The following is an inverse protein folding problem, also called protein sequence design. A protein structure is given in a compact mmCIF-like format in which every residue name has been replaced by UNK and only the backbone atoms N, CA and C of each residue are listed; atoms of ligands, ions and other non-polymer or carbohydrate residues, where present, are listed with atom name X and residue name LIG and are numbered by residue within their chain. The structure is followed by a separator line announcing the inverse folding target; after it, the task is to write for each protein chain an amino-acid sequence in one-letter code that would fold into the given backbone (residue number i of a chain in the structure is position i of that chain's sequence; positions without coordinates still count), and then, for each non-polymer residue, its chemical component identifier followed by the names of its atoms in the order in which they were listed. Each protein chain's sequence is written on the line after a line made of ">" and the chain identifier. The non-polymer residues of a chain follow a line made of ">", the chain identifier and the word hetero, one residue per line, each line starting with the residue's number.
data_IF_154495563475
#
_entry.id   IF_154495563475
#
_cell.length_a   1.000
_cell.length_b   1.000
_cell.length_c   1.000
_cell.angle_alpha   90.00
_cell.angle_beta   90.00
_cell.angle_gamma   90.00
#
_symmetry.space_group_name_H-M   'P 1'
#
loop_
_entity.id
_entity.type
_entity.pdbx_description
1 polymer ?
#
# COMPACT_ATOMS: atom_id res chain seq x y z
N UNK A 1 -40.66 6.46 29.31
CA UNK A 1 -39.55 6.49 29.47
C UNK A 1 -39.03 5.29 29.01
N UNK A 2 -38.62 4.67 27.95
CA UNK A 2 -38.04 3.63 27.91
C UNK A 2 -36.93 3.91 27.72
N UNK A 3 -36.30 3.91 28.68
CA UNK A 3 -34.30 3.56 28.73
C UNK A 3 -34.05 2.02 28.17
N UNK A 4 -33.58 2.12 27.27
CA UNK A 4 -33.16 0.74 27.06
C UNK A 4 -31.96 0.24 27.66
N UNK A 5 -31.90 -0.90 28.07
CA UNK A 5 -30.81 -1.42 29.62
C UNK A 5 -29.26 -1.32 28.74
N UNK A 6 -29.22 -0.97 27.68
CA UNK A 6 -28.00 -0.41 26.66
C UNK A 6 -27.93 0.95 27.26
N UNK A 7 -28.09 1.58 27.58
CA UNK A 7 -27.90 3.45 27.98
C UNK A 7 -28.29 4.63 26.24
N UNK A 8 -28.84 3.93 25.42
CA UNK A 8 -29.48 4.17 24.30
C UNK A 8 -30.50 5.01 24.52
N UNK A 9 -30.65 6.08 23.86
CA UNK A 9 -32.02 7.14 23.57
C UNK A 9 -32.62 7.08 22.13
N UNK A 10 -33.84 6.42 22.33
CA UNK A 10 -34.98 6.43 20.99
C UNK A 10 -35.02 7.63 20.44
N UNK A 11 -34.89 7.35 19.28
CA UNK A 11 -34.58 9.05 18.25
C UNK A 11 -35.65 8.84 16.76
N UNK A 12 -36.03 9.81 15.93
CA UNK A 12 -36.64 9.28 15.04
C UNK A 12 -35.70 10.17 14.12
N UNK A 13 -35.38 9.20 12.79
CA UNK A 13 -34.77 9.59 11.59
C UNK A 13 -35.76 10.62 11.20
N UNK A 14 -35.35 11.61 10.30
CA UNK A 14 -35.17 12.73 9.34
C UNK A 14 -34.52 12.62 8.17
N UNK A 15 -35.22 12.22 6.77
CA UNK A 15 -34.14 12.14 5.96
C UNK A 15 -34.50 13.20 4.91
N UNK A 16 -33.40 14.26 4.42
CA UNK A 16 -33.31 15.27 3.80
C UNK A 16 -32.60 15.46 2.56
N UNK A 17 -32.51 15.73 1.35
CA UNK A 17 -32.10 15.85 0.41
C UNK A 17 -31.38 16.93 0.32
N UNK A 18 -30.46 17.28 -0.76
CA UNK A 18 -29.44 18.47 -1.26
C UNK A 18 -29.96 19.87 -1.04
N UNK A 19 -31.28 20.52 -1.18
CA UNK A 19 -32.17 21.22 -1.01
C UNK A 19 -32.55 22.01 0.18
N UNK A 20 -31.86 21.00 1.96
CA UNK A 20 -32.23 21.72 2.30
C UNK A 20 -30.59 22.21 2.83
N UNK A 21 -30.79 23.57 3.41
CA UNK A 21 -29.53 24.52 3.70
C UNK A 21 -29.21 23.84 5.23
N UNK A 22 -27.76 23.83 5.33
CA UNK A 22 -27.24 23.21 6.10
C UNK A 22 -27.93 23.96 7.71
N UNK A 23 -27.92 25.20 7.98
CA UNK A 23 -28.98 26.03 9.11
C UNK A 23 -30.13 25.57 9.25
N UNK A 24 -30.73 24.67 8.49
CA UNK A 24 -31.84 23.88 8.56
C UNK A 24 -32.22 22.53 8.93
N UNK A 25 -31.42 21.92 8.75
CA UNK A 25 -30.84 20.69 8.97
C UNK A 25 -30.96 20.56 10.23
N UNK A 26 -32.18 20.30 11.23
CA UNK A 26 -31.88 19.67 12.90
C UNK A 26 -31.09 18.27 12.90
N UNK A 27 -29.74 18.98 13.03
CA UNK A 27 -29.02 17.27 13.82
C UNK A 27 -29.29 17.89 15.48
N UNK A 28 -29.64 16.62 15.76
CA UNK A 28 -30.22 16.48 17.07
C UNK A 28 -28.85 16.45 17.91
N UNK A 29 -28.13 17.47 18.62
CA UNK A 29 -26.86 17.99 18.57
C UNK A 29 -26.64 18.65 20.39
N UNK A 30 -27.75 18.72 20.88
CA UNK A 30 -27.50 19.24 22.23
C UNK A 30 -27.43 18.19 23.11
N UNK A 31 -27.34 17.00 22.73
CA UNK A 31 -27.28 15.46 23.88
C UNK A 31 -26.15 15.16 24.05
N UNK A 32 -25.09 15.45 23.43
CA UNK A 32 -23.86 14.91 23.16
C UNK A 32 -22.81 16.32 23.64
N UNK A 33 -22.46 16.27 24.73
CA UNK A 33 -20.72 17.05 24.93
C UNK A 33 -20.03 17.11 23.67
N UNK A 34 -19.25 18.24 23.46
CA UNK A 34 -18.16 18.36 22.14
C UNK A 34 -16.85 17.44 22.10
N UNK A 35 -17.02 17.07 21.06
CA UNK A 35 -15.98 15.96 21.23
C UNK A 35 -16.68 14.12 21.40
N UNK A 36 -17.89 14.11 21.63
CA UNK A 36 -18.10 12.87 21.81
C UNK A 36 -18.59 12.45 20.54
N UNK A 37 -18.61 11.22 20.18
CA UNK A 37 -19.88 10.51 18.88
C UNK A 37 -20.50 9.56 18.93
N UNK A 38 -21.81 9.88 18.75
CA UNK A 38 -22.86 8.66 18.46
C UNK A 38 -23.03 7.74 17.77
N UNK A 39 -23.82 6.14 18.14
CA UNK A 39 -23.60 5.54 17.21
C UNK A 39 -25.15 5.28 17.01
N UNK A 40 -25.90 5.53 15.84
CA UNK A 40 -26.99 5.22 15.41
C UNK A 40 -27.35 3.87 15.28
N UNK A 41 -28.07 3.23 15.56
CA UNK A 41 -28.53 1.60 15.49
C UNK A 41 -30.12 1.88 15.14
N UNK A 42 -30.15 1.23 13.95
CA UNK A 42 -31.70 1.01 13.78
C UNK A 42 -31.70 -0.97 12.73
N UNK A 43 -31.26 -0.97 11.65
CA UNK A 43 -31.07 -2.14 11.10
C UNK A 43 -29.24 -2.29 11.47
N UNK A 44 -28.33 -1.09 10.76
CA UNK A 44 -27.16 -1.25 10.88
C UNK A 44 -26.83 -0.12 11.62
N UNK A 45 -25.54 -0.19 12.48
CA UNK A 45 -24.72 0.84 13.16
C UNK A 45 -23.74 1.82 12.15
N UNK A 46 -24.54 2.92 12.06
CA UNK A 46 -23.50 4.41 11.77
C UNK A 46 -22.89 5.17 12.71
N UNK A 47 -21.50 6.01 12.92
CA UNK A 47 -21.07 6.38 13.65
C UNK A 47 -21.04 7.98 12.88
N UNK A 48 -22.08 9.15 14.39
CA UNK A 48 -22.46 9.99 13.60
C UNK A 48 -21.87 11.19 14.67
N UNK A 49 -20.77 12.33 14.01
CA UNK A 49 -20.19 13.22 14.85
C UNK A 49 -21.75 14.14 14.48
N UNK A 50 -21.96 14.72 15.95
CA UNK A 50 -23.04 15.52 15.78
C UNK A 50 -21.85 17.07 16.58
N UNK A 51 -22.73 18.26 16.53
CA UNK A 51 -22.42 18.99 16.69
C UNK A 51 -23.45 20.15 17.71
N UNK A 52 -23.11 20.69 18.65
CA UNK A 52 -23.64 21.35 19.54
C UNK A 52 -24.40 22.82 18.81
N UNK A 53 -25.63 22.32 18.29
CA UNK A 53 -26.69 23.32 18.37
C UNK A 53 -27.94 23.69 19.44
N UNK A 54 -27.66 24.74 20.09
CA UNK A 54 -28.95 25.31 21.09
C UNK A 54 -30.60 24.76 20.69
N UNK A 55 -30.93 24.98 19.25
CA UNK A 55 -32.24 24.09 18.81
C UNK A 55 -32.41 23.01 19.04
N UNK A 56 -31.58 22.49 18.85
CA UNK A 56 -32.15 20.47 19.03
C UNK A 56 -32.49 19.56 20.38
N UNK A 57 -31.82 20.50 21.37
CA UNK A 57 -32.14 20.19 22.64
C UNK A 57 -33.95 19.96 23.18
N UNK A 58 -34.31 20.05 22.65
CA UNK A 58 -35.87 19.51 22.62
C UNK A 58 -37.03 18.37 21.31
N UNK A 59 -35.67 18.18 20.34
CA UNK A 59 -36.02 17.53 19.19
C UNK A 59 -35.47 16.04 19.61
N UNK A 60 -36.30 15.15 19.72
CA UNK A 60 -35.94 13.62 19.63
C UNK A 60 -35.36 13.29 18.28
N UNK A 61 -35.53 13.93 16.65
CA UNK A 61 -35.26 13.80 15.91
C UNK A 61 -33.49 13.85 15.14
N UNK A 62 -32.97 13.08 14.19
CA UNK A 62 -32.07 12.94 13.81
C UNK A 62 -32.29 13.17 12.15
N UNK A 63 -31.47 14.43 11.63
CA UNK A 63 -31.29 14.38 10.18
C UNK A 63 -30.13 13.79 9.72
N UNK A 64 -30.87 12.87 8.32
CA UNK A 64 -29.50 12.01 7.67
C UNK A 64 -29.90 12.52 6.04
N UNK A 65 -28.63 12.58 5.18
CA UNK A 65 -28.93 12.74 4.05
C UNK A 65 -29.37 11.82 3.49
N UNK A 66 -30.50 11.86 2.73
CA UNK A 66 -31.49 10.76 1.78
C UNK A 66 -30.33 9.74 0.95
N UNK A 67 -29.14 9.93 0.49
CA UNK A 67 -28.32 8.97 0.83
C UNK A 67 -28.06 8.08 1.45
N UNK A 68 -27.50 8.23 2.49
CA UNK A 68 -27.07 7.90 3.79
C UNK A 68 -28.31 6.83 4.35
N UNK A 69 -29.61 7.47 4.42
CA UNK A 69 -30.60 6.67 4.83
C UNK A 69 -30.40 5.74 3.57
N UNK A 70 -30.35 5.60 2.61
CA UNK A 70 -30.96 4.30 1.24
C UNK A 70 -29.78 3.55 1.88
N UNK A 71 -28.37 4.06 2.01
CA UNK A 71 -26.93 3.16 1.95
C UNK A 71 -27.36 1.82 3.31
N UNK A 72 -27.80 2.72 4.32
CA UNK A 72 -28.08 2.08 5.98
C UNK A 72 -29.18 1.71 5.97
N UNK A 73 -30.30 1.61 4.84
CA UNK A 73 -32.01 1.09 5.21
C UNK A 73 -32.40 1.81 6.69
N UNK A 74 -32.39 2.92 6.46
CA UNK A 74 -32.98 4.13 7.51
C UNK A 74 -34.07 4.73 6.57
N UNK A 75 -35.44 4.48 7.35
CA UNK A 75 -36.54 5.03 6.33
C UNK A 75 -37.00 6.32 6.84
N UNK A 76 -37.64 7.18 6.28
CA UNK A 76 -37.97 8.74 6.24
C UNK A 76 -38.82 8.82 7.87
N UNK A 77 -38.74 9.05 8.80
CA UNK A 77 -39.53 8.51 10.12
C UNK A 77 -39.02 7.63 11.12
N UNK A 78 -38.20 6.72 10.67
CA UNK A 78 -38.01 5.55 11.41
C UNK A 78 -37.59 5.56 12.76
N UNK A 79 -37.82 4.97 13.89
CA UNK A 79 -37.40 5.05 14.82
C UNK A 79 -35.84 4.25 15.10
N UNK A 80 -34.68 4.88 15.74
CA UNK A 80 -33.70 4.51 16.09
C UNK A 80 -33.48 4.62 16.89
N UNK A 81 -32.36 3.78 17.89
CA UNK A 81 -31.71 4.04 19.16
C UNK A 81 -30.31 5.12 19.03
N UNK A 82 -29.73 6.22 19.49
CA UNK A 82 -28.54 6.75 19.37
C UNK A 82 -27.89 6.41 20.86
N UNK A 83 -26.91 5.31 20.50
CA UNK A 83 -25.84 5.10 21.49
C UNK A 83 -24.71 6.12 21.70
N UNK A 84 -24.43 6.63 22.49
CA UNK A 84 -23.58 7.69 22.92
C UNK A 84 -22.07 6.95 23.19
N UNK A 85 -21.13 7.04 22.34
CA UNK A 85 -19.73 6.57 22.60
C UNK A 85 -18.75 7.19 23.48
N UNK A 86 -18.29 7.14 24.82
CA UNK A 86 -17.79 7.68 25.62
C UNK A 86 -16.34 7.84 25.36
N UNK A 87 -15.73 6.79 24.63
CA UNK A 87 -14.24 6.73 23.90
C UNK A 87 -14.56 7.05 22.34
N UNK A 88 -13.59 8.18 22.33
CA UNK A 88 -14.13 7.97 20.43
C UNK A 88 -13.16 7.03 19.74
N UNK A 89 -12.49 6.30 20.55
CA UNK A 89 -11.37 5.42 19.78
C UNK A 89 -12.35 4.58 19.20
N UNK A 90 -13.57 3.93 20.23
CA UNK A 90 -14.26 2.22 19.66
C UNK A 90 -15.02 3.03 18.31
N UNK A 91 -15.25 4.70 17.84
CA UNK A 91 -16.17 4.79 16.97
C UNK A 91 -15.08 4.87 15.48
N UNK A 92 -13.34 5.31 15.56
CA UNK A 92 -12.83 5.13 14.90
C UNK A 92 -11.78 4.19 14.13
N UNK A 93 -11.90 4.25 13.15
CA UNK A 93 -11.49 3.37 12.54
C UNK A 93 -9.83 3.11 12.20
N UNK A 94 -9.50 2.02 12.45
CA UNK A 94 -8.13 1.41 12.71
C UNK A 94 -7.58 1.84 11.21
N UNK A 95 -8.02 1.13 10.35
CA UNK A 95 -7.71 1.07 9.17
C UNK A 95 -8.69 1.49 8.17
N UNK A 96 -8.59 1.73 7.09
CA UNK A 96 -9.70 1.65 5.40
C UNK A 96 -8.61 1.78 4.63
N UNK A 97 -9.23 0.61 3.44
CA UNK A 97 -8.94 -0.04 2.15
C UNK A 97 -9.61 1.15 1.46
N UNK A 98 -8.65 2.15 0.58
CA UNK A 98 -9.10 2.34 -0.58
C UNK A 98 -8.53 2.50 -1.94
N UNK A 99 -9.65 1.63 -2.50
CA UNK A 99 -9.47 1.91 -4.24
C UNK A 99 -9.77 2.52 -5.48
N UNK A 100 -8.48 2.91 -5.94
CA UNK A 100 -9.02 3.15 -7.16
C UNK A 100 -9.21 2.44 -8.75
N UNK A 101 -9.91 2.78 -9.49
CA UNK A 101 -10.23 1.73 -10.82
C UNK A 101 -8.77 1.35 -11.72
N UNK A 102 -8.74 3.21 -12.05
CA UNK A 102 -7.87 3.20 -13.52
C UNK A 102 -6.38 4.08 -13.32
N UNK A 103 -6.43 4.41 -12.17
CA UNK A 103 -5.32 5.53 -11.32
C UNK A 103 -4.38 4.94 -9.96
N UNK A 104 -3.24 5.66 -9.77
CA UNK A 104 -2.29 5.45 -8.65
C UNK A 104 -2.15 6.85 -8.41
N UNK A 105 -1.78 7.02 -6.82
CA UNK A 105 -2.16 8.28 -6.75
C UNK A 105 -0.39 8.37 -6.03
N UNK A 106 0.44 9.41 -6.18
CA UNK A 106 1.41 9.86 -5.66
C UNK A 106 1.37 10.14 -4.21
N UNK A 107 2.39 9.49 -3.51
CA UNK A 107 2.24 9.66 -1.94
C UNK A 107 1.78 11.03 -1.43
N UNK A 108 2.01 12.28 -2.23
CA UNK A 108 1.63 13.40 -2.03
C UNK A 108 0.58 13.42 -1.84
N UNK A 109 -0.38 12.97 -3.07
CA UNK A 109 -1.76 12.93 -3.27
C UNK A 109 -2.25 12.16 -2.13
N UNK A 110 -1.75 11.28 -1.61
CA UNK A 110 -1.99 10.03 -0.84
C UNK A 110 -2.32 10.37 0.69
N UNK A 111 -1.24 11.20 0.43
CA UNK A 111 -1.24 12.41 2.21
C UNK A 111 -2.11 13.58 2.49
N UNK A 112 -2.38 13.99 1.19
CA UNK A 112 -3.40 15.53 1.52
C UNK A 112 -4.56 14.42 1.39
N UNK A 113 -5.30 13.37 0.73
CA UNK A 113 -6.65 12.64 0.43
C UNK A 113 -6.47 12.16 2.20
N UNK A 114 -5.58 11.75 2.84
CA UNK A 114 -5.87 11.44 3.92
C UNK A 114 -5.94 12.49 4.78
N UNK A 115 -5.30 13.58 4.74
CA UNK A 115 -5.44 15.09 5.88
C UNK A 115 -6.76 15.30 5.58
N UNK A 116 -7.45 15.14 4.50
CA UNK A 116 -8.68 16.08 3.78
C UNK A 116 -9.74 15.42 4.04
N UNK A 117 -9.66 13.68 4.48
CA UNK A 117 -10.94 12.63 5.19
C UNK A 117 -10.74 13.10 6.90
N UNK A 118 -9.58 13.59 7.55
CA UNK A 118 -9.81 13.81 9.26
C UNK A 118 -11.26 14.45 9.67
N UNK A 119 -11.17 13.92 10.58
CA UNK A 119 -12.49 14.17 11.68
C UNK A 119 -14.20 14.08 10.72
N UNK A 120 -13.54 13.45 9.52
CA UNK A 120 -15.10 13.46 8.76
C UNK A 120 -15.39 11.21 8.94
N UNK A 121 -16.70 11.21 8.78
CA UNK A 121 -17.66 9.72 8.81
C UNK A 121 -16.95 9.31 7.16
N UNK A 122 -16.48 8.20 7.61
CA UNK A 122 -16.46 7.32 5.93
C UNK A 122 -17.46 5.90 6.16
N UNK A 123 -17.91 5.28 4.99
CA UNK A 123 -18.94 4.05 4.98
C UNK A 123 -18.57 3.23 3.87
N UNK A 124 -19.13 2.68 4.05
CA UNK A 124 -18.15 1.18 2.86
C UNK A 124 -19.21 1.50 1.29
N UNK A 125 -17.85 1.42 0.24
CA UNK A 125 -18.39 1.36 -0.98
C UNK A 125 -18.70 3.43 -1.03
N UNK A 126 -18.64 4.01 -0.38
CA UNK A 126 -18.60 5.63 -0.41
C UNK A 126 -17.29 6.33 -1.08
N UNK A 127 -18.02 6.91 -2.55
CA UNK A 127 -17.11 7.39 -3.16
C UNK A 127 -16.77 8.76 -2.89
N UNK A 128 -15.06 8.64 -3.10
CA UNK A 128 -14.79 10.33 -2.77
C UNK A 128 -14.09 10.78 -3.78
N UNK A 129 -14.53 11.59 -4.03
CA UNK A 129 -13.86 12.58 -5.25
C UNK A 129 -12.52 13.25 -4.72
N UNK A 130 -11.48 13.36 -5.55
CA UNK A 130 -10.53 14.02 -5.11
C UNK A 130 -9.64 14.66 -6.16
N UNK A 131 -8.44 15.92 -6.27
CA UNK A 131 -8.19 16.62 -7.78
C UNK A 131 -9.21 16.29 -8.52
N UNK A 132 -10.75 16.69 -8.20
CA UNK A 132 -11.21 17.36 -9.43
C UNK A 132 -12.52 15.87 -10.56
N UNK A 133 -11.70 14.92 -10.87
CA UNK A 133 -12.15 13.83 -11.51
C UNK A 133 -12.15 12.38 -10.71
N UNK A 134 -10.90 12.44 -10.21
CA UNK A 134 -10.75 10.90 -9.48
C UNK A 134 -11.54 10.49 -8.47
N UNK A 135 -11.73 9.41 -8.65
CA UNK A 135 -12.36 8.65 -7.35
C UNK A 135 -12.05 7.72 -6.40
N UNK A 136 -11.85 7.44 -5.62
CA UNK A 136 -11.54 6.67 -4.87
C UNK A 136 -13.08 5.88 -3.97
N UNK A 137 -12.81 5.00 -3.97
CA UNK A 137 -13.86 4.17 -3.04
C UNK A 137 -13.24 3.22 -2.02
N UNK A 138 -14.18 3.26 -1.27
CA UNK A 138 -13.80 2.96 0.63
C UNK A 138 -14.31 1.47 0.40
N UNK A 139 -13.29 0.36 0.23
CA UNK A 139 -14.03 -0.96 0.12
C UNK A 139 -14.05 -1.47 1.74
N UNK A 140 -13.20 -1.98 2.25
CA UNK A 140 -12.90 -2.19 3.68
C UNK A 140 -12.43 -0.93 4.94
N UNK A 141 -13.30 -1.10 6.09
CA UNK A 141 -13.28 -0.48 7.18
C UNK A 141 -12.89 -1.32 8.29
N UNK A 142 -12.38 -1.42 9.05
CA UNK A 142 -12.02 -2.18 10.60
C UNK A 142 -11.74 -0.88 11.64
N UNK A 143 -12.37 -1.50 12.64
CA UNK A 143 -12.72 -0.96 13.92
C UNK A 143 -12.06 -1.87 15.15
N UNK A 144 -11.30 -1.73 15.63
CA UNK A 144 -10.85 -3.00 16.71
C UNK A 144 -10.38 -4.51 16.20
N UNK A 145 -9.98 -4.28 14.74
CA UNK A 145 -9.97 -5.72 14.24
C UNK A 145 -11.03 -6.39 13.69
N UNK A 146 -12.63 -5.86 13.77
CA UNK A 146 -13.31 -6.32 12.78
C UNK A 146 -14.12 -5.50 11.61
N UNK A 147 -14.38 -5.97 10.82
CA UNK A 147 -15.21 -5.08 9.76
C UNK A 147 -16.62 -4.00 10.49
N UNK A 148 -16.45 -2.91 9.30
CA UNK A 148 -17.36 -2.26 9.92
C UNK A 148 -18.13 -1.27 8.59
N UNK A 149 -18.98 -1.07 8.46
CA UNK A 149 -20.05 -0.33 7.52
C UNK A 149 -19.55 0.95 7.32
N UNK A 150 -18.93 1.77 8.42
CA UNK A 150 -18.87 2.61 9.12
C UNK A 150 -17.65 3.45 9.86
N UNK A 151 -17.46 4.37 9.90
CA UNK A 151 -16.34 4.88 10.74
C UNK A 151 -16.10 6.23 11.12
N UNK A 152 -15.35 6.47 11.98
CA UNK A 152 -14.93 8.20 11.37
C UNK A 152 -13.43 8.03 11.67
N UNK A 153 -12.92 8.28 10.52
CA UNK A 153 -11.46 9.22 10.55
C UNK A 153 -10.89 9.94 11.67
N UNK A 154 -9.58 9.64 12.12
CA UNK A 154 -8.90 10.13 13.02
C UNK A 154 -7.42 10.17 13.22
N UNK A 155 -6.73 11.26 12.65
CA UNK A 155 -5.37 11.07 12.73
C UNK A 155 -5.01 11.20 13.81
N UNK A 156 -3.69 10.25 14.73
CA UNK A 156 -2.71 9.51 13.52
C UNK A 156 -3.56 8.01 14.26
N UNK A 157 -4.92 7.60 14.91
CA UNK A 157 -5.02 6.50 15.03
C UNK A 157 -5.60 5.66 13.89
N UNK A 158 -6.33 6.52 12.57
CA UNK A 158 -6.40 5.65 11.43
C UNK A 158 -5.72 5.52 10.25
N UNK A 159 -5.24 4.37 9.71
CA UNK A 159 -4.11 3.97 8.76
C UNK A 159 -5.14 3.86 7.52
N UNK A 160 -4.22 4.85 6.33
CA UNK A 160 -4.96 4.33 5.34
C UNK A 160 -4.28 3.67 4.34
N UNK A 161 -5.64 2.84 3.46
CA UNK A 161 -4.24 1.98 2.41
C UNK A 161 -4.87 2.51 1.10
N UNK A 162 -4.35 2.69 0.50
CA UNK A 162 -4.46 2.78 -1.12
C UNK A 162 -3.85 2.23 -2.07
N UNK A 163 -5.35 1.52 -3.09
CA UNK A 163 -5.14 0.01 -3.70
C UNK A 163 -5.63 0.78 -5.18
N UNK A 164 -4.55 0.36 -6.10
CA UNK A 164 -4.82 0.98 -7.55
C UNK A 164 -5.39 -0.61 -7.84
N UNK A 165 -6.01 -0.56 -8.89
CA UNK A 165 -6.99 -1.63 -10.12
C UNK A 165 -6.07 -2.16 -10.99
N UNK A 166 -5.19 -0.83 -11.36
CA UNK A 166 -4.13 -1.05 -12.33
C UNK A 166 -3.00 -0.24 -12.16
N UNK A 167 -1.97 -1.26 -12.23
CA UNK A 167 -0.43 -0.39 -11.94
C UNK A 167 0.74 -1.47 -12.84
N UNK A 168 1.51 -1.29 -12.42
CA UNK A 168 2.87 -1.74 -13.45
C UNK A 168 3.76 -1.66 -12.22
N UNK A 169 4.29 -2.92 -12.47
CA UNK A 169 5.36 -3.14 -11.19
C UNK A 169 6.44 -4.17 -11.98
N UNK A 170 7.81 -3.49 -11.60
CA UNK A 170 8.74 -3.82 -11.92
C UNK A 170 9.54 -4.48 -10.29
N UNK A 171 9.81 -5.70 -11.23
CA UNK A 171 9.84 -6.77 -9.71
C UNK A 171 11.55 -7.01 -9.55
N UNK A 172 12.34 -6.93 -9.22
CA UNK A 172 13.96 -6.48 -9.44
C UNK A 172 14.31 -7.72 -7.96
N UNK A 173 14.64 -8.81 -8.47
CA UNK A 173 14.94 -10.18 -7.42
C UNK A 173 16.22 -10.44 -7.88
N UNK A 174 17.18 -10.10 -6.66
CA UNK A 174 18.22 -10.15 -6.03
C UNK A 174 19.16 -11.61 -5.85
N UNK A 175 19.97 -12.00 -7.25
CA UNK A 175 20.62 -13.24 -6.96
C UNK A 175 21.76 -12.56 -6.17
N UNK A 176 21.90 -13.60 -4.95
CA UNK A 176 23.04 -12.95 -3.76
C UNK A 176 22.96 -14.68 -3.28
N UNK A 177 24.32 -14.84 -2.56
CA UNK A 177 24.80 -16.03 -2.24
C UNK A 177 23.94 -16.46 -0.77
N UNK A 178 23.30 -15.31 0.04
CA UNK A 178 21.87 -16.17 0.97
C UNK A 178 20.86 -16.37 -0.02
N UNK A 179 20.17 -16.11 -0.82
CA UNK A 179 19.35 -16.25 -1.76
C UNK A 179 19.55 -17.93 -2.13
N UNK A 180 20.48 -18.24 -1.83
CA UNK A 180 20.81 -19.84 -2.48
C UNK A 180 21.07 -20.26 -1.72
N UNK A 181 21.02 -20.07 -0.39
CA UNK A 181 21.00 -20.84 0.89
C UNK A 181 19.64 -21.36 0.93
N UNK A 182 19.92 -22.72 2.09
CA UNK A 182 18.79 -22.88 3.13
C UNK A 182 18.13 -22.25 3.67
N UNK A 183 16.68 -21.75 4.08
CA UNK A 183 15.68 -21.30 4.59
C UNK A 183 15.10 -22.02 5.76
N UNK A 184 14.74 -21.61 6.75
CA UNK A 184 14.18 -22.11 7.53
C UNK A 184 13.62 -23.73 7.69
N UNK A 185 12.80 -23.69 6.49
CA UNK A 185 11.75 -24.53 5.96
C UNK A 185 12.58 -25.78 5.30
N UNK A 186 13.71 -25.46 5.19
CA UNK A 186 14.80 -26.93 4.51
C UNK A 186 14.65 -26.74 2.85
N UNK A 187 13.96 -25.84 2.27
CA UNK A 187 14.11 -25.55 1.26
C UNK A 187 14.93 -24.27 0.87
N UNK A 188 15.36 -23.85 -0.73
CA UNK A 188 16.48 -22.81 -0.87
C UNK A 188 15.65 -21.45 -0.81
N UNK A 189 16.03 -20.42 -0.26
CA UNK A 189 15.74 -19.43 -0.38
C UNK A 189 14.53 -18.84 -1.74
N UNK A 190 15.37 -18.93 -2.71
CA UNK A 190 14.48 -18.44 -3.97
C UNK A 190 13.27 -19.80 -4.06
N UNK A 191 13.34 -20.72 -3.95
CA UNK A 191 12.15 -21.91 -4.05
C UNK A 191 11.21 -21.10 -2.95
N UNK A 192 11.28 -20.50 -1.77
CA UNK A 192 10.44 -20.26 -0.79
C UNK A 192 9.76 -18.79 -1.57
N UNK A 193 10.83 -17.99 -1.93
CA UNK A 193 10.01 -16.75 -2.44
C UNK A 193 9.39 -17.39 -3.64
N UNK A 194 9.39 -17.86 -4.65
CA UNK A 194 8.94 -18.29 -5.80
C UNK A 194 7.47 -19.13 -5.68
N UNK A 195 7.66 -19.98 -4.55
CA UNK A 195 6.48 -21.14 -4.19
C UNK A 195 5.36 -20.84 -3.44
N UNK A 196 6.23 -19.73 -2.41
CA UNK A 196 5.14 -18.82 -1.14
C UNK A 196 5.03 -17.62 -1.55
N UNK A 197 5.63 -16.47 -1.39
CA UNK A 197 5.59 -15.27 -1.45
C UNK A 197 5.06 -14.66 -2.66
N UNK A 198 5.73 -14.92 -3.97
CA UNK A 198 5.10 -14.77 -5.11
C UNK A 198 3.87 -15.68 -5.79
N UNK A 199 3.85 -16.78 -5.81
CA UNK A 199 2.52 -17.32 -5.26
C UNK A 199 0.93 -16.76 -4.95
N UNK A 200 1.18 -16.53 -3.70
CA UNK A 200 0.31 -15.97 -2.84
C UNK A 200 -0.47 -14.14 -3.68
N UNK A 201 1.25 -13.52 -3.89
CA UNK A 201 0.86 -12.44 -4.02
C UNK A 201 0.00 -11.86 -5.62
N UNK A 202 0.27 -12.93 -6.46
CA UNK A 202 -0.26 -13.13 -7.94
C UNK A 202 -1.94 -13.72 -7.91
N UNK A 203 -1.84 -15.10 -6.81
CA UNK A 203 -3.32 -15.52 -6.60
C UNK A 203 -4.16 -14.46 -5.83
N UNK A 204 -3.43 -13.67 -5.37
CA UNK A 204 -4.51 -12.43 -4.15
C UNK A 204 -4.77 -11.36 -5.57
N UNK A 205 -3.96 -11.10 -6.55
CA UNK A 205 -4.04 -10.38 -7.69
C UNK A 205 -5.21 -10.47 -8.32
N UNK A 206 -5.31 -12.04 -8.94
CA UNK A 206 -5.79 -12.65 -9.16
C UNK A 206 -7.78 -12.74 -8.91
N UNK A 207 -7.43 -13.05 -7.60
CA UNK A 207 -8.70 -13.02 -6.56
C UNK A 207 -9.68 -11.80 -6.72
N UNK A 208 -8.76 -10.53 -7.00
CA UNK A 208 -9.18 -9.07 -6.49
C UNK A 208 -9.69 -8.49 -7.80
N UNK A 209 -8.99 -9.54 -8.86
CA UNK A 209 -9.55 -8.83 -10.38
C UNK A 209 -8.54 -7.70 -11.16
N UNK A 210 -7.29 -7.94 -10.48
CA UNK A 210 -6.27 -6.52 -10.90
C UNK A 210 -5.80 -6.77 -12.01
N UNK A 211 -5.98 -5.57 -12.56
CA UNK A 211 -5.28 -5.17 -14.07
C UNK A 211 -3.98 -5.23 -14.21
N UNK A 212 -2.70 -5.46 -13.49
CA UNK A 212 -1.39 -4.88 -13.27
C UNK A 212 -0.78 -5.82 -14.13
N UNK A 213 0.10 -4.75 -14.51
CA UNK A 213 1.22 -5.35 -15.54
C UNK A 213 2.55 -5.64 -14.71
N UNK A 214 3.35 -6.28 -15.08
CA UNK A 214 4.58 -6.55 -14.27
C UNK A 214 6.01 -6.63 -15.18
N UNK A 215 6.85 -6.40 -14.88
CA UNK A 215 8.31 -6.65 -15.41
C UNK A 215 9.07 -8.05 -14.35
N UNK A 216 9.89 -8.58 -14.42
CA UNK A 216 11.01 -9.62 -13.29
C UNK A 216 12.04 -9.56 -14.07
N UNK A 217 13.33 -8.88 -13.15
CA UNK A 217 14.65 -8.79 -13.77
C UNK A 217 15.26 -9.68 -12.34
N UNK A 218 16.14 -10.73 -12.52
CA UNK A 218 16.84 -10.85 -11.79
C UNK A 218 18.03 -9.72 -12.02
N UNK A 219 18.86 -9.83 -10.71
CA UNK A 219 20.00 -8.58 -10.92
C UNK A 219 21.51 -9.07 -9.97
N UNK A 220 21.85 -9.04 -9.57
CA UNK A 220 23.46 -9.64 -8.97
C UNK A 220 24.89 -8.88 -9.44
N UNK A 221 25.42 -9.77 -8.24
CA UNK A 221 26.97 -9.08 -8.77
C UNK A 221 27.72 -10.82 -8.62
N UNK A 222 28.21 -10.57 -9.91
CA UNK A 222 29.27 -12.44 -10.07
C UNK A 222 30.58 -12.07 -9.58
N UNK A 223 31.39 -13.25 -8.73
CA UNK A 223 32.01 -13.06 -8.62
C UNK A 223 33.40 -14.04 -8.65
N UNK A 224 34.41 -13.95 -9.87
CA UNK A 224 35.15 -14.96 -10.53
C UNK A 224 36.21 -15.31 -9.00
N UNK A 225 36.13 -17.11 -8.91
CA UNK A 225 37.22 -17.51 -8.28
C UNK A 225 38.04 -17.41 -9.31
N UNK A 226 39.23 -16.79 -8.68
CA UNK A 226 40.72 -16.51 -9.33
C UNK A 226 41.14 -17.86 -10.08
N UNK A 227 41.91 -17.73 -11.15
CA UNK A 227 42.24 -19.39 -11.69
C UNK A 227 41.70 -20.16 -12.17
N UNK A 228 40.91 -20.19 -13.83
CA UNK A 228 40.99 -20.70 -15.07
C UNK A 228 40.39 -20.12 -16.22
N UNK A 229 41.75 -19.53 -16.74
CA UNK A 229 40.68 -19.38 -18.33
C UNK A 229 40.55 -20.47 -18.93
N UNK A 230 38.77 -20.93 -18.77
CA UNK A 230 38.10 -21.30 -20.06
C UNK A 230 38.26 -21.01 -21.34
N UNK A 231 38.87 -21.92 -22.44
CA UNK A 231 39.52 -21.60 -23.47
C UNK A 231 38.39 -22.08 -24.46
N UNK A 232 36.78 -22.45 -23.83
CA UNK A 232 35.65 -21.99 -24.98
C UNK A 232 34.84 -21.16 -24.65
N UNK A 233 34.91 -20.89 -26.20
CA UNK A 233 34.13 -19.16 -26.52
C UNK A 233 32.27 -19.63 -25.75
N UNK A 234 32.02 -20.03 -24.98
CA UNK A 234 30.99 -19.26 -24.16
C UNK A 234 30.77 -18.38 -23.51
N UNK A 235 30.16 -17.05 -23.47
CA UNK A 235 29.98 -15.99 -22.92
C UNK A 235 29.58 -16.26 -21.38
N UNK A 236 30.84 -16.59 -20.45
CA UNK A 236 30.86 -16.76 -19.28
C UNK A 236 30.32 -15.16 -18.75
N UNK A 237 29.34 -15.27 -17.76
CA UNK A 237 29.35 -14.28 -17.15
C UNK A 237 30.32 -13.83 -16.33
N UNK A 238 31.42 -12.70 -16.63
CA UNK A 238 32.88 -13.04 -15.71
C UNK A 238 32.25 -11.86 -14.14
N UNK A 239 33.23 -11.28 -13.82
CA UNK A 239 33.53 -10.84 -12.81
C UNK A 239 32.64 -9.58 -13.03
N UNK A 240 31.10 -9.35 -12.42
CA UNK A 240 30.56 -7.86 -12.61
C UNK A 240 29.22 -7.64 -12.22
N UNK A 241 28.35 -6.91 -12.58
CA UNK A 241 26.96 -6.64 -12.42
C UNK A 241 26.51 -7.00 -13.55
N UNK A 242 25.03 -7.80 -12.97
CA UNK A 242 24.32 -8.55 -13.94
C UNK A 242 22.97 -8.11 -14.05
N UNK A 243 22.42 -7.92 -15.03
CA UNK A 243 20.94 -8.37 -15.31
C UNK A 243 20.31 -9.21 -16.46
N UNK A 244 19.19 -9.39 -15.70
CA UNK A 244 19.00 -10.83 -16.52
C UNK A 244 17.14 -10.13 -16.75
N UNK A 245 16.55 -10.17 -17.29
CA UNK A 245 15.30 -9.65 -18.08
C UNK A 245 14.21 -11.03 -18.15
N UNK A 246 13.51 -11.78 -17.28
CA UNK A 246 13.00 -12.86 -17.50
C UNK A 246 11.50 -12.37 -17.87
N UNK A 247 10.88 -11.28 -17.65
CA UNK A 247 9.63 -10.86 -18.85
C UNK A 247 9.75 -9.12 -18.27
N UNK A 248 9.16 -8.91 -19.39
CA UNK A 248 8.60 -7.74 -19.29
C UNK A 248 7.02 -7.19 -19.78
N UNK A 249 6.70 -5.83 -19.29
CA UNK A 249 5.25 -5.71 -19.31
C UNK A 249 4.44 -6.61 -19.65
N UNK A 250 4.33 -7.64 -18.55
CA UNK A 250 3.39 -9.26 -18.82
C UNK A 250 2.30 -8.57 -18.03
N UNK A 251 1.01 -9.02 -18.75
CA UNK A 251 -0.81 -9.22 -17.82
C UNK A 251 -0.71 -10.12 -16.70
N UNK A 252 -0.78 -9.42 -15.77
CA UNK A 252 -0.94 -10.52 -14.56
C UNK A 252 -1.80 -11.65 -14.52
N UNK A 253 -2.11 -11.94 -15.39
CA UNK A 253 -3.26 -13.30 -15.67
C UNK A 253 -1.90 -14.18 -16.21
N UNK A 254 -1.04 -13.93 -16.65
CA UNK A 254 0.36 -14.95 -17.32
C UNK A 254 1.12 -15.15 -16.14
N UNK A 255 1.31 -14.92 -14.96
CA UNK A 255 1.70 -15.19 -13.98
C UNK A 255 2.19 -16.83 -13.31
N UNK A 256 1.91 -18.06 -13.82
CA UNK A 256 1.96 -18.85 -13.91
C UNK A 256 3.10 -19.15 -14.78
N UNK A 257 3.21 -18.58 -15.65
CA UNK A 257 4.38 -18.75 -17.09
C UNK A 257 6.02 -18.37 -16.71
N UNK A 258 5.09 -16.82 -15.98
CA UNK A 258 6.36 -16.57 -15.42
C UNK A 258 7.06 -17.03 -14.49
N UNK A 259 6.36 -17.22 -13.67
CA UNK A 259 7.05 -18.20 -12.26
C UNK A 259 7.64 -19.43 -12.70
N UNK A 260 6.84 -19.85 -13.73
CA UNK A 260 7.69 -21.38 -14.46
C UNK A 260 9.59 -21.00 -15.02
N UNK A 261 9.31 -19.48 -15.99
CA UNK A 261 10.49 -19.20 -16.48
C UNK A 261 11.39 -18.92 -15.25
N UNK A 262 10.80 -17.87 -14.43
CA UNK A 262 11.70 -17.78 -12.81
C UNK A 262 12.76 -18.33 -12.56
N UNK A 263 11.78 -19.57 -12.30
CA UNK A 263 12.27 -21.28 -11.68
C UNK A 263 13.42 -21.23 -12.57
N UNK A 264 13.24 -21.66 -13.93
CA UNK A 264 14.16 -21.79 -14.83
C UNK A 264 15.33 -21.71 -15.19
N UNK A 265 15.07 -19.86 -14.81
CA UNK A 265 16.10 -19.11 -14.88
C UNK A 265 17.17 -19.52 -14.07
N UNK A 266 16.80 -19.48 -12.17
CA UNK A 266 17.95 -20.25 -11.42
C UNK A 266 18.59 -21.22 -11.61
N UNK A 267 18.49 -21.74 -12.71
CA UNK A 267 19.16 -23.24 -12.99
C UNK A 267 19.82 -22.96 -13.91
N UNK A 268 19.48 -21.53 -14.45
CA UNK A 268 20.06 -21.85 -15.88
C UNK A 268 21.88 -21.21 -15.91
N UNK A 269 22.45 -22.17 -16.62
CA UNK A 269 23.98 -21.54 -16.78
C UNK A 269 24.06 -19.78 -17.07
N UNK A 270 23.25 -19.01 -17.72
CA UNK A 270 23.63 -17.56 -17.86
C UNK A 270 23.67 -16.81 -16.51
N UNK A 271 23.09 -17.92 -15.90
CA UNK A 271 23.46 -17.01 -14.25
C UNK A 271 25.05 -17.30 -13.93
N UNK A 272 25.76 -16.28 -13.42
CA UNK A 272 27.08 -16.56 -12.43
C UNK A 272 27.18 -17.62 -11.47
N UNK A 273 28.23 -18.70 -11.77
CA UNK A 273 28.50 -19.87 -10.96
C UNK A 273 28.47 -19.25 -9.49
N UNK A 274 28.64 -18.23 -9.19
CA UNK A 274 29.55 -17.54 -8.26
C UNK A 274 28.88 -16.19 -7.74
N UNK A 275 28.37 -16.08 -6.91
CA UNK A 275 27.25 -14.64 -6.41
C UNK A 275 28.23 -13.93 -5.38
N UNK A 276 27.96 -12.56 -5.06
CA UNK A 276 28.42 -12.04 -4.17
C UNK A 276 27.42 -11.95 -3.07
N UNK A 277 27.63 -11.61 -1.93
CA UNK A 277 26.76 -11.38 -0.77
C UNK A 277 25.87 -10.61 -0.84
N UNK A 278 24.23 -10.18 -0.75
CA UNK A 278 23.62 -9.33 -0.87
C UNK A 278 24.34 -7.73 -1.07
N UNK A 279 24.74 -7.36 0.22
CA UNK A 279 25.17 -6.29 0.76
C UNK A 279 26.24 -5.76 -0.03
N UNK A 280 27.02 -6.36 -0.53
CA UNK A 280 28.00 -5.91 -1.96
C UNK A 280 27.24 -6.20 -3.29
N UNK A 281 26.23 -6.12 -3.38
CA UNK A 281 25.05 -6.58 -5.29
C UNK A 281 25.08 -5.03 -5.05
N UNK A 282 24.29 -5.07 -6.42
CA UNK A 282 24.39 -3.98 -6.60
C UNK A 282 23.08 -3.11 -6.69
N UNK A 283 22.29 -3.43 -5.61
CA UNK A 283 20.81 -2.83 -5.34
C UNK A 283 20.34 -2.00 -5.95
N UNK A 284 21.17 -0.75 -5.49
CA UNK A 284 20.96 0.93 -6.00
C UNK A 284 20.80 0.87 -7.36
N UNK A 285 22.05 0.12 -8.07
CA UNK A 285 21.86 0.28 -9.61
C UNK A 285 21.01 -0.07 -10.41
N UNK A 286 20.41 -1.40 -9.74
CA UNK A 286 18.98 -2.12 -10.47
C UNK A 286 17.62 -1.32 -10.19
N UNK A 287 17.67 -0.33 -8.96
CA UNK A 287 15.91 0.29 -8.47
C UNK A 287 16.86 1.63 -9.65
N UNK A 288 17.77 2.02 -10.08
CA UNK A 288 18.06 3.48 -10.78
C UNK A 288 17.88 2.69 -12.39
N UNK A 289 18.49 1.72 -12.57
CA UNK A 289 18.30 1.30 -13.77
C UNK A 289 16.95 0.78 -14.33
N UNK A 290 16.09 0.49 -13.34
CA UNK A 290 14.07 0.07 -14.07
C UNK A 290 13.79 1.54 -13.78
N UNK A 291 14.40 2.78 -12.87
CA UNK A 291 13.48 3.76 -12.83
C UNK A 291 13.61 4.30 -14.44
N UNK A 292 15.01 4.54 -14.81
CA UNK A 292 15.55 5.24 -16.06
C UNK A 292 14.51 4.52 -17.32
N UNK A 293 14.46 2.77 -17.26
CA UNK A 293 13.30 2.41 -18.33
C UNK A 293 12.11 2.64 -18.05
N UNK A 294 11.81 2.84 -16.92
CA UNK A 294 10.43 2.94 -16.58
C UNK A 294 9.92 4.77 -17.39
N UNK A 295 11.25 6.04 -16.73
CA UNK A 295 10.88 7.25 -17.45
C UNK A 295 11.12 6.97 -18.99
N UNK A 296 12.66 6.38 -19.64
CA UNK A 296 12.37 6.16 -21.17
C UNK A 296 11.19 5.99 -22.13
N UNK A 297 10.52 4.41 -21.23
CA UNK A 297 9.18 3.89 -21.91
C UNK A 297 8.44 5.14 -21.94
N UNK A 298 8.55 6.32 -21.85
CA UNK A 298 7.35 7.49 -22.62
C UNK A 298 6.54 7.30 -23.22
N UNK A 299 6.81 6.44 -23.90
CA UNK A 299 6.00 6.13 -25.24
C UNK A 299 4.19 6.18 -25.08
N UNK A 300 4.16 5.46 -23.61
CA UNK A 300 2.77 4.91 -23.51
C UNK A 300 1.58 5.91 -22.71
N UNK A 301 0.45 6.61 -23.43
CA UNK A 301 0.00 7.98 -23.23
C UNK A 301 -0.84 8.10 -22.14
N UNK A 302 -0.55 6.32 -21.41
CA UNK A 302 -1.85 6.22 -19.90
C UNK A 302 -0.46 6.17 -19.26
N UNK A 303 0.73 6.09 -19.18
CA UNK A 303 1.95 5.89 -17.85
C UNK A 303 1.87 7.07 -17.03
N UNK A 304 1.42 8.42 -16.95
CA UNK A 304 0.81 9.53 -16.22
C UNK A 304 -0.44 8.99 -15.01
N UNK A 305 -1.66 8.23 -15.45
CA UNK A 305 -2.69 7.63 -14.95
C UNK A 305 -2.03 6.33 -14.56
N UNK A 306 -1.06 5.40 -14.63
CA UNK A 306 -0.85 4.10 -14.19
C UNK A 306 0.60 4.09 -12.97
N UNK A 307 0.18 3.62 -11.90
CA UNK A 307 0.93 3.74 -10.78
C UNK A 307 2.06 3.14 -11.18
N UNK A 308 3.26 3.51 -11.12
CA UNK A 308 4.76 2.84 -11.32
C UNK A 308 5.08 2.16 -10.24
N UNK A 309 5.51 1.49 -10.00
CA UNK A 309 6.37 0.93 -8.10
C UNK A 309 7.56 -0.33 -8.77
N UNK A 310 8.48 0.17 -8.30
CA UNK A 310 9.28 -1.16 -7.96
C UNK A 310 9.80 -1.57 -6.77
N UNK A 311 9.28 -2.93 -6.60
CA UNK A 311 9.60 -4.17 -5.79
C UNK A 311 11.01 -4.93 -5.90
N UNK A 312 11.82 -4.20 -4.98
CA UNK A 312 13.34 -4.63 -4.74
C UNK A 312 12.94 -5.97 -4.07
N UNK A 313 13.05 -7.49 -4.31
CA UNK A 313 13.15 -8.39 -3.57
C UNK A 313 14.95 -8.70 -3.14
N UNK A 314 15.42 -9.20 -1.80
CA UNK A 314 16.61 -9.62 -1.62
C UNK A 314 16.70 -9.96 0.26
N UNK A 315 17.52 -10.97 -0.22
CA UNK A 315 17.63 -11.59 0.91
C UNK A 315 18.88 -11.26 1.77
N UNK A 316 19.04 -10.36 1.80
CA UNK A 316 19.81 -8.92 2.80
C UNK A 316 19.77 -8.92 3.79
N UNK A 317 20.60 -9.15 4.87
CA UNK A 317 20.32 -8.68 6.42
C UNK A 317 20.57 -7.57 7.07
N UNK A 318 21.48 -6.68 5.86
CA UNK A 318 21.88 -5.30 6.38
C UNK A 318 22.00 -4.14 5.62
N UNK A 319 22.94 -3.43 5.73
CA UNK A 319 23.28 -2.25 4.73
C UNK A 319 23.57 -2.90 3.27
N UNK A 320 23.41 -1.57 2.13
CA UNK A 320 24.07 -2.30 1.07
C UNK A 320 24.86 -0.92 0.44
N UNK A 321 26.25 -1.67 0.48
CA UNK A 321 27.35 -0.56 0.05
C UNK A 321 26.23 0.11 -1.49
N UNK A 322 26.57 0.87 -1.64
CA UNK A 322 26.23 2.12 -2.39
C UNK A 322 27.31 3.02 -2.73
N UNK A 323 27.20 4.11 -3.81
CA UNK A 323 27.95 5.33 -4.31
C UNK A 323 27.15 6.53 -4.34
N UNK A 324 27.37 7.16 -3.26
CA UNK A 324 26.78 8.82 -3.28
C UNK A 324 25.88 9.64 -4.28
N UNK A 325 27.06 9.23 -5.22
CA UNK A 325 26.63 10.34 -6.68
C UNK A 325 25.26 9.40 -7.11
N UNK A 326 25.52 8.06 -7.23
CA UNK A 326 24.45 6.81 -7.78
C UNK A 326 22.83 7.62 -6.83
N UNK A 327 23.26 7.72 -5.60
CA UNK A 327 21.96 7.81 -4.53
C UNK A 327 21.35 8.86 -5.06
N UNK A 328 22.07 9.94 -4.70
CA UNK A 328 21.18 11.61 -4.83
C UNK A 328 20.86 11.22 -6.45
N UNK A 329 21.40 10.72 -7.89
CA UNK A 329 20.77 10.53 -8.75
C UNK A 329 19.25 9.96 -9.15
N UNK A 330 19.55 8.43 -8.51
CA UNK A 330 17.89 7.43 -8.00
C UNK A 330 17.19 8.52 -7.59
N UNK A 331 17.29 9.16 -6.24
CA UNK A 331 16.44 10.04 -5.68
C UNK A 331 15.97 11.08 -6.39
N UNK A 332 16.89 11.78 -6.86
CA UNK A 332 16.03 12.78 -7.87
C UNK A 332 15.19 11.94 -8.91
N UNK A 333 15.96 11.10 -9.57
CA UNK A 333 14.63 10.27 -10.67
C UNK A 333 13.37 10.28 -10.44
N UNK A 334 13.65 9.39 -9.19
CA UNK A 334 12.46 8.73 -8.15
C UNK A 334 11.69 9.97 -7.80
N UNK A 335 11.80 10.96 -7.28
CA UNK A 335 11.01 11.73 -7.00
C UNK A 335 10.30 12.77 -7.87
N UNK A 336 11.44 13.25 -8.97
CA UNK A 336 10.88 14.01 -10.34
C UNK A 336 10.08 13.02 -11.05
N UNK A 337 9.55 11.95 -11.15
CA UNK A 337 8.52 11.17 -11.67
C UNK A 337 7.63 9.88 -11.01
N UNK A 338 7.75 10.28 -9.61
CA UNK A 338 6.38 10.05 -8.80
C UNK A 338 6.67 8.31 -8.56
N UNK A 339 7.83 7.79 -8.86
CA UNK A 339 8.48 6.35 -8.81
C UNK A 339 8.31 5.77 -6.81
N UNK A 340 7.27 5.00 -6.58
CA UNK A 340 7.50 4.46 -5.98
C UNK A 340 8.81 3.23 -5.83
N UNK A 341 9.34 2.96 -4.56
CA UNK A 341 10.06 1.64 -4.71
C UNK A 341 10.21 1.03 -3.18
N UNK A 342 9.37 -0.57 -3.20
CA UNK A 342 9.50 -1.06 -2.13
C UNK A 342 10.28 -1.95 -2.06
N UNK A 343 11.12 -2.06 -0.92
CA UNK A 343 12.57 -3.32 -0.69
C UNK A 343 12.13 -4.26 -0.04
N UNK A 344 11.40 -5.52 0.14
CA UNK A 344 10.81 -6.63 0.97
C UNK A 344 12.16 -7.13 0.75
N UNK A 345 12.98 -7.29 2.28
CA UNK A 345 13.87 -8.25 3.03
C UNK A 345 13.61 -9.49 3.46
N UNK A 346 13.94 -10.63 2.92
CA UNK A 346 13.80 -11.84 3.22
C UNK A 346 14.52 -12.27 4.02
N UNK A 347 14.44 -11.47 5.37
CA UNK A 347 15.73 -11.90 6.46
C UNK A 347 15.03 -12.87 7.44
N UNK A 348 15.60 -13.44 8.20
CA UNK A 348 15.39 -14.41 9.50
C UNK A 348 14.84 -13.45 10.57
N UNK A 349 14.24 -13.35 11.66
CA UNK A 349 13.88 -13.26 12.64
C UNK A 349 15.21 -13.43 13.78
N UNK A 350 15.96 -12.82 14.88
CA UNK A 350 15.06 -11.22 14.92
C UNK A 350 15.78 -10.07 13.96
N UNK A 351 14.74 -9.44 13.53
CA UNK A 351 14.61 -8.29 12.29
C UNK A 351 15.74 -6.95 13.60
N UNK A 352 16.72 -6.67 12.14
CA UNK A 352 17.51 -5.54 13.51
C UNK A 352 17.05 -4.36 12.09
N UNK A 353 17.03 -3.21 12.87
CA UNK A 353 17.00 -2.06 12.33
C UNK A 353 18.31 -1.20 12.01
N UNK A 354 18.54 -1.13 10.56
CA UNK A 354 19.81 -0.96 9.88
C UNK A 354 19.55 0.20 8.70
N UNK A 355 20.16 0.87 8.78
CA UNK A 355 20.51 2.27 7.75
C UNK A 355 20.41 1.15 6.50
N UNK A 356 19.70 1.63 5.08
CA UNK A 356 19.81 0.85 4.27
C UNK A 356 20.62 0.85 3.15
N UNK A 357 21.50 2.36 3.25
CA UNK A 357 22.72 2.32 2.46
C UNK A 357 24.21 2.78 3.50
N UNK A 358 24.58 2.45 2.21
CA UNK A 358 26.32 2.80 3.63
C UNK A 358 26.98 3.42 1.78
N UNK A 359 27.54 4.70 2.18
CA UNK A 359 28.58 5.44 1.22
C UNK A 359 29.43 6.04 1.88
N UNK A 360 30.59 6.76 1.41
CA UNK A 360 31.39 7.17 1.34
C UNK A 360 31.56 8.42 0.67
N UNK A 361 31.57 9.80 1.96
CA UNK A 361 32.51 11.23 1.24
C UNK A 361 33.72 10.83 2.01
N UNK A 362 34.55 11.37 1.06
CA UNK A 362 35.87 11.75 1.23
C UNK A 362 36.53 10.18 1.85
N UNK A 363 36.38 10.85 3.48
CA UNK A 363 37.50 10.09 4.36
C UNK A 363 36.08 9.34 5.36
N UNK A 364 34.85 9.63 5.16
CA UNK A 364 33.79 9.55 6.51
C UNK A 364 33.27 8.68 5.40
N UNK A 365 32.23 7.58 6.15
CA UNK A 365 31.48 6.41 6.45
C UNK A 365 30.68 7.14 6.45
N UNK A 366 29.33 7.03 5.95
CA UNK A 366 27.97 7.78 6.41
C UNK A 366 26.69 6.38 5.65
N UNK A 367 25.69 6.83 6.46
CA UNK A 367 24.55 6.07 5.99
C UNK A 367 23.17 6.48 5.74
N UNK A 368 22.36 6.06 4.81
CA UNK A 368 21.18 6.63 4.48
C UNK A 368 20.19 5.46 4.60
N UNK A 369 18.76 5.99 4.56
CA UNK A 369 17.67 5.49 4.64
C UNK A 369 16.79 6.11 3.62
N UNK A 370 16.19 6.32 2.46
CA UNK A 370 15.61 7.67 1.39
C UNK A 370 14.50 7.22 1.67
N UNK A 371 13.81 8.34 1.95
CA UNK A 371 12.08 8.64 1.97
C UNK A 371 11.71 8.01 1.02
N UNK A 372 12.56 7.67 -0.09
CA UNK A 372 11.25 7.09 -1.08
C UNK A 372 11.40 5.88 -0.90
N UNK A 373 12.20 4.96 -0.49
CA UNK A 373 12.65 3.75 -0.05
C UNK A 373 11.38 3.12 1.43
N UNK A 374 10.39 2.23 0.89
CA UNK A 374 9.48 1.51 2.22
C UNK A 374 10.17 0.29 2.04
N UNK A 375 10.44 -0.18 3.55
CA UNK A 375 10.94 -1.48 3.48
C UNK A 375 10.64 -2.61 4.38
N UNK A 376 10.03 -3.44 3.77
CA UNK A 376 9.16 -4.21 4.73
C UNK A 376 10.32 -5.59 4.95
N UNK A 377 9.57 -6.48 5.85
CA UNK A 377 10.73 -7.43 6.44
C UNK A 377 9.59 -8.93 6.57
#
# INVERSE_FOLDING_TARGET
>A
MAVDTSGGRLCTVVLHDDRVSQEDVLCGTDILPEGKVGILKAKYAMPIHVLSSKRAAASREISLHVTLGERFLYENRMSATLTIVNDIREATANHIEFFFRDICLSRADMWQMARSMDGGIIYRDQEIKFLGSDTAIARTIYINGQESDSALVRQPFTKHIFRSGSARFTLLIQVSREMLELWIDGHLMYESLIEGYLTELFRRWDSLKMRHHFSVILFGKGVNSTGSSDTNGEESYGEGDFFHVICEDVPGSEWCAVLQKLKQAFHSPRLPRQVSLARHGNLLEAIYTAALDVVNDSMDPHLSNTGISIIAITAGTGYFDSDHSLLKQTTNLLLSNSIGVDIVALSPKPLHPVPLFKYQIGQTVEYALPHWADVSY
#
